data_IF_629425269452
#
_entry.id   IF_629425269452
#
_cell.length_a   1.000
_cell.length_b   1.000
_cell.length_c   1.000
_cell.angle_alpha   90.00
_cell.angle_beta   90.00
_cell.angle_gamma   90.00
#
_symmetry.space_group_name_H-M   'P 1'
#
loop_
_entity.id
_entity.type
_entity.pdbx_description
1 polymer ?
#
# COMPACT_ATOMS: atom_id res chain seq x y z
N UNK A 1 22.23 -19.20 21.20
CA UNK A 1 20.93 -18.78 21.07
C UNK A 1 21.37 -17.43 20.25
N UNK A 2 21.01 -16.96 18.98
CA UNK A 2 21.33 -16.23 18.11
C UNK A 2 20.12 -15.28 18.63
N UNK A 3 21.11 -13.85 19.05
CA UNK A 3 19.40 -12.60 19.15
C UNK A 3 19.33 -12.72 17.63
N UNK A 4 17.61 -11.90 17.96
CA UNK A 4 16.93 -11.78 16.77
C UNK A 4 17.70 -10.37 16.27
N UNK A 5 18.74 -10.66 15.76
CA UNK A 5 19.14 -9.65 15.00
C UNK A 5 17.41 -8.95 14.02
N UNK A 6 17.41 -7.88 13.97
CA UNK A 6 16.74 -7.33 13.65
C UNK A 6 16.73 -7.20 11.64
N UNK A 7 15.54 -7.52 11.22
CA UNK A 7 15.24 -7.76 9.31
C UNK A 7 15.84 -6.59 9.08
N UNK A 8 16.75 -6.54 8.18
CA UNK A 8 17.49 -5.73 6.95
C UNK A 8 16.41 -5.31 6.16
N UNK A 9 15.33 -5.54 5.78
CA UNK A 9 14.79 -4.71 5.04
C UNK A 9 13.77 -4.08 5.80
N UNK A 10 13.82 -4.37 7.42
CA UNK A 10 12.69 -3.03 7.92
C UNK A 10 13.28 -1.95 8.66
N UNK A 11 15.08 -1.94 8.37
CA UNK A 11 16.17 -1.24 9.44
C UNK A 11 15.88 0.41 7.94
N UNK A 12 16.47 1.04 8.69
CA UNK A 12 17.10 2.68 7.58
C UNK A 12 18.06 1.74 6.96
N UNK A 13 18.38 2.54 5.51
CA UNK A 13 19.15 1.75 4.80
C UNK A 13 20.48 2.99 4.68
N UNK A 14 21.23 2.79 5.33
CA UNK A 14 22.17 4.19 5.35
C UNK A 14 23.37 3.97 3.82
N UNK A 15 22.93 3.31 2.64
CA UNK A 15 23.99 2.77 1.96
C UNK A 15 23.48 4.22 0.94
N UNK A 16 24.70 4.27 0.18
CA UNK A 16 24.24 5.75 -0.81
C UNK A 16 23.14 5.77 -1.16
N UNK A 17 22.57 6.40 -1.96
CA UNK A 17 20.94 6.59 -2.18
C UNK A 17 19.94 5.78 -1.75
N UNK A 18 20.50 5.54 -0.81
CA UNK A 18 19.20 4.28 0.12
C UNK A 18 19.16 3.10 -0.50
N UNK A 19 19.53 2.48 -0.97
CA UNK A 19 19.91 1.18 -1.81
C UNK A 19 20.11 0.22 -0.90
N UNK A 20 18.82 -1.33 -1.00
CA UNK A 20 19.18 -2.31 0.15
C UNK A 20 20.47 -2.74 0.21
N UNK A 21 20.03 -2.72 1.50
CA UNK A 21 21.84 -3.60 1.77
C UNK A 21 21.63 -5.16 1.38
N UNK A 22 21.47 -5.17 0.21
CA UNK A 22 21.63 -6.80 -0.23
C UNK A 22 22.78 -7.79 0.32
N UNK A 23 23.95 -7.46 0.81
CA UNK A 23 24.65 -8.51 1.14
C UNK A 23 24.13 -8.73 2.65
N UNK A 24 23.28 -8.11 3.36
CA UNK A 24 22.61 -8.44 4.57
C UNK A 24 21.42 -9.47 4.21
N UNK A 25 20.58 -9.01 3.13
CA UNK A 25 19.11 -9.41 3.16
C UNK A 25 19.42 -10.94 2.24
N UNK A 26 18.45 -11.82 2.92
CA UNK A 26 18.14 -13.26 2.64
C UNK A 26 16.86 -13.70 2.20
N UNK A 27 16.53 -14.44 1.30
CA UNK A 27 15.15 -14.99 0.87
C UNK A 27 14.29 -15.25 1.89
N UNK A 28 14.84 -15.22 3.05
CA UNK A 28 13.94 -16.14 4.20
C UNK A 28 13.79 -14.24 4.95
N UNK A 29 14.27 -13.28 4.83
CA UNK A 29 13.67 -11.91 5.30
C UNK A 29 12.71 -11.63 4.76
N UNK A 30 11.92 -11.45 3.68
CA UNK A 30 11.19 -11.31 2.59
C UNK A 30 9.73 -11.04 3.49
N UNK A 31 8.86 -12.54 3.58
CA UNK A 31 7.81 -13.12 3.77
C UNK A 31 7.52 -11.95 5.35
N UNK A 32 8.42 -11.86 6.78
CA UNK A 32 8.25 -11.60 7.47
C UNK A 32 8.24 -10.19 7.28
N UNK A 33 9.17 -9.71 6.67
CA UNK A 33 9.31 -8.19 6.20
C UNK A 33 7.82 -7.25 5.60
N UNK A 34 7.59 -8.30 4.74
CA UNK A 34 6.02 -7.87 3.92
C UNK A 34 4.97 -7.92 4.62
N UNK A 35 4.78 -9.26 5.44
CA UNK A 35 3.73 -9.63 6.13
C UNK A 35 3.96 -8.34 7.88
N UNK A 36 4.99 -7.80 7.82
CA UNK A 36 4.24 -6.61 8.94
C UNK A 36 4.55 -5.42 8.40
N UNK A 37 5.06 -5.01 7.39
CA UNK A 37 4.71 -3.78 6.62
C UNK A 37 3.37 -3.70 5.85
N UNK A 38 2.78 -4.71 5.76
CA UNK A 38 1.07 -4.89 5.81
C UNK A 38 0.15 -4.34 6.52
N UNK A 39 0.94 -4.62 7.69
CA UNK A 39 -0.03 -4.26 8.95
C UNK A 39 0.33 -2.64 9.37
N UNK A 40 1.85 -2.28 9.18
CA UNK A 40 1.41 -0.83 9.29
C UNK A 40 0.90 0.05 8.39
N UNK A 41 0.68 -0.80 6.90
CA UNK A 41 0.15 0.08 6.32
C UNK A 41 -1.08 -0.34 6.08
N UNK A 42 -1.66 -1.07 6.91
CA UNK A 42 -3.31 -1.24 7.24
C UNK A 42 -3.34 -0.51 8.51
N UNK A 43 -2.67 -0.06 9.61
CA UNK A 43 -2.85 0.86 10.54
C UNK A 43 -2.86 2.50 10.18
N UNK A 44 -1.75 3.03 9.04
CA UNK A 44 -1.96 4.48 8.61
C UNK A 44 -3.03 4.61 7.87
N UNK A 45 -3.82 3.38 7.08
CA UNK A 45 -4.71 3.85 6.28
C UNK A 45 -5.80 3.50 7.27
N UNK A 46 -6.22 2.73 8.81
CA UNK A 46 -7.53 3.14 9.36
C UNK A 46 -7.36 5.08 10.38
N UNK A 47 -5.62 5.09 10.79
CA UNK A 47 -5.62 6.77 10.69
C UNK A 47 -6.42 7.48 10.12
N UNK A 48 -5.78 7.50 8.61
CA UNK A 48 -6.54 8.72 7.60
C UNK A 48 -8.02 8.33 7.54
N UNK A 49 -8.57 6.80 7.27
CA UNK A 49 -10.40 6.20 7.46
C UNK A 49 -10.82 7.16 8.51
N UNK A 50 -10.47 7.32 9.86
CA UNK A 50 -10.93 7.72 11.10
C UNK A 50 -10.69 8.66 11.73
N UNK A 51 -9.95 9.59 10.68
CA UNK A 51 -9.96 10.90 11.03
C UNK A 51 -10.61 11.51 11.26
N UNK A 52 -11.48 12.02 12.39
CA UNK A 52 -12.16 13.03 12.40
C UNK A 52 -12.54 14.96 12.31
N UNK A 53 -11.48 15.43 12.11
CA UNK A 53 -11.32 16.69 11.26
C UNK A 53 -11.82 16.33 9.52
N UNK A 54 -12.54 17.90 9.21
CA UNK A 54 -13.19 18.01 7.84
C UNK A 54 -11.84 17.27 7.05
N UNK A 55 -12.33 16.60 5.90
CA UNK A 55 -11.61 15.93 4.69
C UNK A 55 -11.07 17.31 3.86
N UNK A 56 -9.83 17.39 4.08
CA UNK A 56 -8.68 18.14 3.02
C UNK A 56 -7.30 17.52 2.38
N UNK A 57 -6.88 17.97 1.47
CA UNK A 57 -6.35 17.46 0.39
C UNK A 57 -5.14 16.87 1.40
N UNK A 58 -4.32 17.69 2.29
CA UNK A 58 -3.01 17.10 3.08
C UNK A 58 -4.09 15.79 4.29
N UNK A 59 -4.87 15.88 4.81
CA UNK A 59 -5.31 14.95 5.84
C UNK A 59 -5.93 13.45 5.16
N UNK A 60 -5.96 13.37 3.61
CA UNK A 60 -6.84 12.47 3.31
C UNK A 60 -6.03 12.07 1.99
N UNK A 61 -5.31 13.19 0.55
CA UNK A 61 -4.62 12.90 -0.14
C UNK A 61 -3.53 12.38 -0.34
N UNK A 62 -2.91 13.86 0.66
CA UNK A 62 -1.40 13.81 0.33
C UNK A 62 -1.00 12.43 1.66
N UNK A 63 -1.60 12.13 2.65
CA UNK A 63 -1.55 11.70 3.89
C UNK A 63 -1.75 10.26 3.45
N UNK A 64 -2.81 9.39 1.94
CA UNK A 64 -2.24 8.50 1.45
C UNK A 64 -1.58 8.61 0.95
N UNK A 65 -0.71 8.75 -0.36
CA UNK A 65 0.29 9.15 -1.14
C UNK A 65 1.76 8.60 -0.46
N UNK A 66 1.70 9.23 0.72
CA UNK A 66 2.60 8.52 2.29
C UNK A 66 2.32 7.49 2.77
N UNK A 67 1.39 6.75 2.45
CA UNK A 67 0.76 5.76 3.39
C UNK A 67 1.89 4.62 2.91
N UNK A 68 1.95 3.57 3.18
CA UNK A 68 2.49 2.41 2.43
C UNK A 68 4.13 2.09 2.22
N UNK A 69 4.64 3.59 2.72
CA UNK A 69 6.05 3.25 1.77
C UNK A 69 7.11 2.41 1.92
N UNK A 70 6.78 2.21 3.44
CA UNK A 70 7.86 0.70 4.03
C UNK A 70 7.23 -0.95 2.79
N UNK A 71 5.68 -0.95 3.23
CA UNK A 71 5.34 -1.71 2.05
C UNK A 71 5.45 -1.84 0.52
N UNK A 72 5.53 -0.33 -0.19
CA UNK A 72 5.84 -0.34 -1.29
C UNK A 72 7.31 -0.22 -1.51
N UNK A 73 8.24 -0.01 -0.57
CA UNK A 73 9.72 0.14 -0.58
C UNK A 73 10.49 -1.57 -0.43
N UNK A 74 9.90 -2.05 0.59
CA UNK A 74 10.00 -3.69 0.42
C UNK A 74 9.38 -4.59 -1.03
N UNK A 75 8.64 -4.10 -1.41
CA UNK A 75 7.78 -4.80 -2.51
C UNK A 75 8.42 -4.85 -3.50
N UNK A 76 9.13 -3.25 -3.95
CA UNK A 76 9.79 -3.14 -5.14
C UNK A 76 11.30 -3.55 -4.96
N UNK A 77 12.03 -4.16 -3.92
CA UNK A 77 13.08 -5.00 -3.63
C UNK A 77 12.92 -6.36 -3.95
N UNK A 78 11.65 -7.06 -3.18
CA UNK A 78 11.06 -8.44 -3.19
C UNK A 78 11.17 -8.75 -4.87
N UNK A 79 10.65 -8.10 -5.72
CA UNK A 79 9.77 -8.64 -6.53
C UNK A 79 11.02 -7.86 -8.29
N UNK A 80 12.05 -7.04 -7.33
CA UNK A 80 13.30 -6.48 -8.49
C UNK A 80 13.76 -7.96 -8.04
N UNK A 81 13.92 -8.51 -7.45
CA UNK A 81 14.78 -10.15 -7.05
C UNK A 81 14.45 -11.46 -7.97
N UNK A 82 12.93 -11.68 -6.92
CA UNK A 82 12.26 -12.47 -7.50
C UNK A 82 12.17 -12.77 -9.07
N UNK A 83 12.18 -11.57 -9.63
CA UNK A 83 11.67 -11.30 -11.58
C UNK A 83 13.44 -11.51 -12.17
N UNK A 84 14.54 -11.10 -11.39
CA UNK A 84 15.74 -11.52 -11.91
C UNK A 84 16.77 -12.56 -11.51
N UNK A 85 16.58 -12.68 -10.23
CA UNK A 85 17.47 -14.14 -9.33
C UNK A 85 16.81 -14.39 -8.27
N UNK A 86 15.54 -15.46 -8.99
CA UNK A 86 14.79 -16.44 -8.25
C UNK A 86 15.63 -17.32 -7.54
N UNK A 87 14.73 -18.10 -6.21
CA UNK A 87 15.08 -19.39 -5.67
C UNK A 87 13.52 -19.54 -5.41
N UNK A 88 13.68 -20.83 -4.64
CA UNK A 88 12.43 -21.90 -4.23
C UNK A 88 12.23 -21.37 -2.70
N UNK A 89 12.69 -20.48 -2.05
CA UNK A 89 12.07 -19.51 -1.16
C UNK A 89 11.19 -18.35 -1.64
N UNK A 90 11.67 -17.75 -2.46
CA UNK A 90 11.81 -16.57 -2.99
C UNK A 90 9.95 -17.27 -4.05
N UNK A 91 9.98 -17.96 -4.93
CA UNK A 91 8.57 -18.60 -5.17
C UNK A 91 7.92 -19.01 -4.60
N UNK A 92 7.81 -19.53 -3.41
CA UNK A 92 6.94 -19.91 -2.27
C UNK A 92 6.55 -18.22 -1.26
N UNK A 93 7.31 -17.53 -1.28
CA UNK A 93 7.08 -16.36 -0.78
C UNK A 93 6.28 -15.52 -1.79
N UNK A 94 6.50 -15.52 -2.80
CA UNK A 94 5.46 -15.10 -3.62
C UNK A 94 3.98 -15.58 -3.94
N UNK A 95 4.02 -17.15 -3.77
CA UNK A 95 2.29 -16.96 -3.73
C UNK A 95 1.96 -16.86 -2.77
N UNK A 96 2.26 -17.39 -1.51
CA UNK A 96 1.53 -16.80 0.17
C UNK A 96 1.25 -15.01 -0.20
N UNK A 97 2.14 -14.59 -0.72
CA UNK A 97 2.02 -13.07 -0.80
C UNK A 97 0.97 -12.31 -1.84
N UNK A 98 0.96 -13.25 -2.98
CA UNK A 98 0.28 -12.67 -4.13
C UNK A 98 -1.30 -12.58 -3.36
N UNK A 99 -2.27 -13.91 -2.30
CA UNK A 99 -3.43 -13.10 -2.18
C UNK A 99 -3.34 -12.14 -0.83
N UNK A 100 -2.14 -12.32 -0.22
CA UNK A 100 -2.71 -11.76 1.11
C UNK A 100 -2.20 -9.84 0.86
N UNK A 101 -1.40 -9.89 -0.54
CA UNK A 101 -1.14 -8.39 -1.22
C UNK A 101 -2.68 -8.09 -2.02
N UNK A 102 -3.97 -9.21 -2.60
CA UNK A 102 -4.42 -8.65 -3.05
C UNK A 102 -5.37 -7.97 -2.03
N UNK A 103 -5.59 -9.02 -1.25
CA UNK A 103 -6.57 -8.68 -0.31
C UNK A 103 -6.05 -7.56 0.45
N UNK A 104 -5.18 -7.37 1.02
CA UNK A 104 -4.86 -5.46 0.88
C UNK A 104 -5.02 -4.57 0.38
N UNK A 105 -4.87 -4.05 -0.94
CA UNK A 105 -5.12 -3.54 -1.75
C UNK A 105 -6.59 -3.70 -2.35
N UNK A 106 -7.40 -4.62 -2.39
CA UNK A 106 -9.20 -4.53 -2.00
C UNK A 106 -9.77 -3.97 -1.11
N UNK A 107 -9.10 -4.43 0.36
CA UNK A 107 -9.37 -3.64 1.55
C UNK A 107 -9.19 -2.31 1.79
N UNK A 108 -8.05 -1.59 1.41
CA UNK A 108 -7.96 -0.06 1.28
C UNK A 108 -8.77 0.36 -0.20
N UNK A 109 -8.78 0.19 -1.15
CA UNK A 109 -10.04 0.31 -2.80
C UNK A 109 -10.87 0.57 -2.68
N UNK A 110 -11.53 -0.66 -1.83
CA UNK A 110 -13.00 -0.62 -1.48
C UNK A 110 -13.67 -0.32 -0.19
N UNK A 111 -12.42 -0.12 0.28
CA UNK A 111 -13.11 1.05 1.94
C UNK A 111 -14.19 2.48 1.92
N UNK A 112 -15.20 2.29 2.43
CA UNK A 112 -16.25 2.72 2.08
C UNK A 112 -15.77 4.34 2.82
N UNK A 113 -15.45 4.35 3.83
CA UNK A 113 -15.11 5.11 4.99
C UNK A 113 -14.17 6.67 4.19
N UNK A 114 -13.30 5.67 4.01
CA UNK A 114 -11.77 6.21 3.00
C UNK A 114 -12.03 6.84 1.78
N UNK A 115 -12.74 6.09 0.84
CA UNK A 115 -13.52 6.68 -0.39
C UNK A 115 -14.46 7.89 0.08
N UNK A 116 -15.25 8.00 1.46
CA UNK A 116 -16.54 8.85 1.09
C UNK A 116 -14.60 10.30 1.62
N UNK A 117 -14.13 10.33 2.13
CA UNK A 117 -13.13 11.30 2.47
C UNK A 117 -12.44 11.43 0.88
N UNK A 118 -11.95 10.76 0.95
CA UNK A 118 -11.69 10.94 -1.31
C UNK A 118 -12.54 11.76 -1.85
N UNK A 119 -13.46 11.30 -2.00
CA UNK A 119 -15.00 12.01 -2.85
C UNK A 119 -14.93 13.30 -2.22
N UNK A 120 -15.32 13.66 -1.06
CA UNK A 120 -15.48 14.93 -0.20
C UNK A 120 -14.45 16.01 -1.10
N UNK A 121 -12.96 15.38 -0.65
CA UNK A 121 -12.17 15.93 -1.32
C UNK A 121 -12.17 16.18 -2.99
N UNK A 122 -12.84 15.42 -3.18
CA UNK A 122 -13.05 15.60 -4.71
C UNK A 122 -13.96 16.64 -5.45
N UNK A 123 -15.29 16.76 -4.51
CA UNK A 123 -16.67 17.26 -4.70
C UNK A 123 -15.69 18.94 -4.75
N UNK A 124 -14.69 19.19 -3.71
CA UNK A 124 -14.65 20.64 -3.54
C UNK A 124 -13.60 20.92 -4.56
N UNK A 125 -13.01 20.40 -5.44
CA UNK A 125 -11.68 20.43 -5.96
C UNK A 125 -11.22 21.97 -6.57
N UNK A 126 -12.55 22.34 -7.29
CA UNK A 126 -12.72 23.66 -7.70
C UNK A 126 -12.39 25.37 -7.58
N UNK A 127 -12.53 24.73 -5.59
CA UNK A 127 -12.58 25.73 -4.71
C UNK A 127 -11.32 25.67 -3.99
N UNK A 128 -10.29 24.60 -3.97
CA UNK A 128 -9.21 24.30 -3.50
C UNK A 128 -8.17 24.62 -4.12
N UNK A 129 -7.27 25.79 -3.50
CA UNK A 129 -6.09 26.42 -3.98
C UNK A 129 -5.02 25.62 -4.28
N UNK A 130 -4.99 24.43 -5.15
CA UNK A 130 -3.94 23.45 -5.29
C UNK A 130 -3.35 23.81 -6.39
N UNK A 131 -1.98 23.21 -6.20
CA UNK A 131 -1.37 22.92 -7.49
C UNK A 131 -1.70 21.79 -8.48
N UNK A 132 -0.63 22.31 -10.09
CA UNK A 132 -1.50 21.41 -11.24
C UNK A 132 -1.25 20.00 -10.89
N UNK A 133 -0.29 19.31 -10.09
CA UNK A 133 0.29 18.10 -9.72
C UNK A 133 -0.71 17.45 -8.56
N UNK A 134 -1.12 18.60 -7.24
CA UNK A 134 -2.12 18.18 -6.22
C UNK A 134 -3.51 17.80 -6.82
N UNK A 135 -4.08 18.88 -8.02
CA UNK A 135 -5.29 18.37 -8.70
C UNK A 135 -5.33 17.08 -9.65
N UNK A 136 -3.61 17.17 -10.06
CA UNK A 136 -3.78 15.15 -10.77
C UNK A 136 -3.82 14.36 -9.76
N UNK A 137 -3.41 13.93 -9.03
CA UNK A 137 -3.02 13.31 -7.58
C UNK A 137 -4.48 13.31 -7.17
N UNK A 138 -5.26 14.57 -6.62
CA UNK A 138 -6.64 13.94 -6.06
C UNK A 138 -7.30 13.54 -7.51
N UNK A 139 -7.39 13.73 -8.63
CA UNK A 139 -8.18 13.18 -10.03
C UNK A 139 -7.86 11.54 -10.20
N UNK A 140 -6.42 11.28 -9.87
CA UNK A 140 -5.81 9.99 -10.32
C UNK A 140 -6.46 8.70 -8.94
N UNK A 141 -6.13 9.54 -7.97
CA UNK A 141 -6.84 8.84 -6.54
C UNK A 141 -8.06 8.74 -6.66
N UNK A 142 -8.88 9.62 -7.09
CA UNK A 142 -10.52 9.27 -7.07
C UNK A 142 -10.79 8.30 -7.88
N UNK A 143 -10.31 9.03 -9.00
CA UNK A 143 -10.31 7.68 -10.27
C UNK A 143 -9.95 6.60 -10.08
N UNK A 144 -8.58 5.79 -9.77
CA UNK A 144 -8.51 4.47 -8.84
C UNK A 144 -9.68 4.03 -7.91
N UNK A 145 -10.18 4.99 -7.30
CA UNK A 145 -11.12 4.19 -6.41
C UNK A 145 -12.56 3.61 -7.12
N UNK A 146 -12.89 4.78 -7.91
CA UNK A 146 -13.65 4.18 -9.05
C UNK A 146 -13.62 3.34 -9.68
N UNK A 147 -12.41 3.24 -10.61
CA UNK A 147 -12.45 1.93 -10.91
C UNK A 147 -12.04 0.43 -10.33
N UNK A 148 -11.17 0.73 -9.22
CA UNK A 148 -11.36 -0.52 -8.88
C UNK A 148 -12.79 -1.17 -7.92
N UNK A 149 -13.63 -0.39 -8.41
CA UNK A 149 -15.14 -0.23 -7.74
C UNK A 149 -15.98 -0.10 -6.35
N UNK A 150 -15.33 0.90 -5.60
CA UNK A 150 -16.19 1.09 -4.73
C UNK A 150 -17.20 1.76 -4.72
N UNK A 151 -18.15 2.07 -5.87
CA UNK A 151 -19.18 2.65 -6.16
C UNK A 151 -20.33 1.46 -6.44
N UNK A 152 -19.83 0.02 -6.58
CA UNK A 152 -20.26 -1.01 -6.73
C UNK A 152 -21.73 -1.49 -5.41
N UNK A 153 -22.29 -2.22 -5.53
CA UNK A 153 -23.20 -2.61 -4.46
C UNK A 153 -22.28 -3.72 -4.08
N UNK A 154 -22.48 -3.85 -2.22
CA UNK A 154 -22.19 -4.76 -1.53
C UNK A 154 -21.94 -6.01 -2.29
N UNK A 155 -22.71 -6.55 -2.93
CA UNK A 155 -22.68 -7.92 -3.03
C UNK A 155 -21.89 -8.25 -4.73
N UNK A 156 -21.72 -7.12 -5.51
CA UNK A 156 -21.15 -7.29 -6.59
C UNK A 156 -19.20 -6.48 -6.33
N UNK A 157 -18.84 -6.06 -4.95
CA UNK A 157 -17.82 -5.87 -4.35
C UNK A 157 -17.12 -7.30 -3.72
N UNK A 158 -18.32 -8.13 -3.18
CA UNK A 158 -17.66 -9.26 -2.71
C UNK A 158 -17.51 -10.35 -3.77
N UNK A 159 -18.23 -10.18 -4.85
CA UNK A 159 -17.86 -11.13 -6.40
C UNK A 159 -16.53 -10.55 -6.42
N UNK A 160 -16.60 -9.20 -6.61
CA UNK A 160 -15.10 -8.56 -6.85
C UNK A 160 -13.88 -8.75 -6.45
N UNK A 161 -13.92 -9.00 -5.05
CA UNK A 161 -12.65 -9.21 -3.74
C UNK A 161 -12.75 -11.26 -4.39
N UNK A 162 -13.63 -12.05 -4.25
CA UNK A 162 -13.36 -13.47 -5.03
C UNK A 162 -12.42 -13.53 -6.34
N UNK A 163 -12.99 -12.84 -7.11
CA UNK A 163 -12.09 -12.71 -8.57
C UNK A 163 -10.85 -12.32 -8.57
N UNK A 164 -10.28 -11.05 -7.83
CA UNK A 164 -9.52 -10.53 -7.58
C UNK A 164 -7.96 -11.93 -6.44
N UNK A 165 -9.04 -12.38 -5.96
CA UNK A 165 -8.33 -13.17 -5.10
C UNK A 165 -7.63 -14.79 -5.70
N UNK A 166 -8.18 -15.20 -6.80
CA UNK A 166 -7.85 -16.03 -7.81
C UNK A 166 -6.68 -16.25 -8.18
#
# INVERSE_FOLDING_TARGET
MKQKTQNPLLSEWNTPFGVPPFDKIVSDDYLPAIQKAIVEHDAEIEIIASNNQAPNFKNTIEALELSGATLSKISAVFYAVQGANTDSILNETAKILAPELSKHWDNINLNPKLFKKVDAVYQQKENLNLSAEELKLLEETHKGFVRAGVNLSEENQTKLRNLNNR
#
